data_IF_602183738092
#
_entry.id   IF_602183738092
#
_cell.length_a   1.000
_cell.length_b   1.000
_cell.length_c   1.000
_cell.angle_alpha   90.00
_cell.angle_beta   90.00
_cell.angle_gamma   90.00
#
_symmetry.space_group_name_H-M   'P 1'
#
loop_
_entity.id
_entity.type
_entity.pdbx_description
1 polymer ?
#
# COMPACT_ATOMS: atom_id res chain seq x y z
N UNK A 1 4.60 2.22 17.14
CA UNK A 1 3.97 0.74 16.88
C UNK A 1 2.66 1.91 15.86
N UNK A 2 2.47 1.66 14.89
CA UNK A 2 2.01 1.39 13.68
C UNK A 2 -0.10 2.02 13.48
N UNK A 3 -0.16 2.62 14.47
CA UNK A 3 -1.86 3.21 14.80
C UNK A 3 -2.79 2.53 13.89
N UNK A 4 -3.09 3.72 13.43
CA UNK A 4 -4.23 3.47 12.14
C UNK A 4 -4.03 2.59 10.87
N UNK A 5 -2.44 2.59 10.74
CA UNK A 5 -1.95 1.69 9.69
C UNK A 5 -2.36 0.03 9.51
N UNK A 6 -2.00 -0.18 10.95
CA UNK A 6 -2.13 -1.92 11.35
C UNK A 6 -3.27 -2.53 10.54
N UNK A 7 -4.45 -2.32 10.18
CA UNK A 7 -5.42 -2.73 9.85
C UNK A 7 -4.69 -2.35 8.46
N UNK A 8 -4.48 -1.93 8.01
CA UNK A 8 -4.32 -1.56 6.49
C UNK A 8 -2.96 -2.58 6.01
N UNK A 9 -1.65 -2.59 6.98
CA UNK A 9 -0.69 -3.73 6.68
C UNK A 9 -1.34 -4.91 6.63
N UNK A 10 -1.67 -5.45 7.43
CA UNK A 10 -2.43 -6.31 7.66
C UNK A 10 -2.97 -7.12 6.25
N UNK A 11 -4.17 -5.89 5.80
CA UNK A 11 -4.96 -6.42 4.56
C UNK A 11 -3.98 -6.55 3.35
N UNK A 12 -2.57 -5.59 3.64
CA UNK A 12 -1.97 -5.46 2.34
C UNK A 12 -0.79 -7.13 2.26
N UNK A 13 -0.21 -7.94 3.52
CA UNK A 13 -0.07 -8.92 3.31
C UNK A 13 -0.65 -9.91 3.25
N UNK A 14 -2.24 -9.74 3.66
CA UNK A 14 -2.99 -10.88 3.41
C UNK A 14 -3.39 -11.00 1.37
N UNK A 15 -3.53 -10.00 1.11
CA UNK A 15 -3.78 -9.45 -0.23
C UNK A 15 -2.47 -10.37 -1.10
N UNK A 16 -1.15 -9.96 -0.54
CA UNK A 16 -0.16 -10.09 -1.21
C UNK A 16 -0.07 -11.82 -1.01
N UNK A 17 0.00 -12.56 -0.44
CA UNK A 17 -0.81 -14.06 0.34
C UNK A 17 -1.89 -15.20 -0.93
N UNK A 18 -2.56 -13.90 -0.98
CA UNK A 18 -4.00 -14.48 -1.87
C UNK A 18 -4.00 -14.43 -3.22
N UNK A 19 -3.91 -13.26 -3.30
CA UNK A 19 -3.64 -12.51 -4.34
C UNK A 19 -2.49 -12.65 -5.31
N UNK A 20 -1.24 -12.53 -4.89
CA UNK A 20 -0.11 -12.57 -5.57
C UNK A 20 0.56 -13.48 -5.31
N UNK A 21 -0.06 -14.75 -5.07
CA UNK A 21 0.79 -16.10 -4.41
C UNK A 21 2.18 -16.12 -3.63
N UNK A 22 2.14 -14.43 -2.80
CA UNK A 22 3.84 -15.04 -2.60
C UNK A 22 4.19 -15.45 -1.22
N UNK A 23 5.01 -15.57 -0.89
CA UNK A 23 5.18 -16.51 0.75
C UNK A 23 4.85 -15.15 1.62
N UNK A 24 4.77 -15.48 2.87
CA UNK A 24 4.61 -14.71 4.45
C UNK A 24 5.93 -12.90 4.00
N UNK A 25 7.15 -13.91 3.89
CA UNK A 25 8.62 -12.75 3.97
C UNK A 25 8.42 -12.22 2.62
N UNK A 26 7.48 -12.16 1.51
CA UNK A 26 7.52 -11.81 0.48
C UNK A 26 7.00 -10.61 0.38
N UNK A 27 5.68 -11.29 1.23
CA UNK A 27 4.48 -10.19 0.97
C UNK A 27 4.63 -9.27 2.16
N UNK A 28 5.22 -9.76 3.30
CA UNK A 28 6.15 -8.39 4.17
C UNK A 28 7.31 -7.22 3.65
N UNK A 29 8.04 -7.77 3.05
CA UNK A 29 8.73 -6.67 2.29
C UNK A 29 8.22 -6.15 1.01
N UNK A 30 7.13 -6.19 0.58
CA UNK A 30 6.63 -5.36 -0.55
C UNK A 30 6.70 -4.04 -0.17
N UNK A 31 7.14 -2.81 -0.69
CA UNK A 31 6.47 -1.88 -0.77
C UNK A 31 4.56 -1.52 -0.22
N UNK A 32 4.90 -0.88 0.68
CA UNK A 32 3.19 -0.51 0.85
C UNK A 32 2.82 0.64 0.49
N UNK A 33 1.63 1.11 0.38
CA UNK A 33 0.39 2.15 0.23
C UNK A 33 -0.06 2.22 1.64
N UNK A 34 -0.63 3.85 2.10
CA UNK A 34 -1.49 4.15 3.07
C UNK A 34 -2.05 5.38 2.42
N UNK A 35 -3.36 5.32 3.26
CA UNK A 35 -4.51 6.00 2.56
C UNK A 35 -4.59 6.78 4.14
N UNK A 36 -4.41 7.99 4.28
CA UNK A 36 -4.21 8.85 4.93
C UNK A 36 -5.44 8.72 6.30
N UNK A 37 -6.80 8.72 5.70
CA UNK A 37 -8.07 8.71 6.30
C UNK A 37 -8.93 8.05 6.09
N UNK A 38 -9.22 7.16 5.22
CA UNK A 38 -9.69 5.68 4.62
C UNK A 38 -10.77 6.19 3.74
N UNK A 39 -10.79 7.48 3.37
CA UNK A 39 -11.46 7.75 2.63
C UNK A 39 -11.47 7.77 1.15
N UNK A 40 -12.40 8.19 0.15
CA UNK A 40 -11.77 8.38 -1.00
C UNK A 40 -10.98 10.22 -1.41
N UNK A 41 -11.05 11.20 -0.13
CA UNK A 41 -10.23 12.05 -0.78
C UNK A 41 -9.42 12.11 0.30
N UNK A 42 -8.56 10.87 0.88
CA UNK A 42 -7.55 10.92 1.64
C UNK A 42 -5.75 11.02 0.85
N UNK A 43 -5.37 11.71 1.19
CA UNK A 43 -3.57 11.54 0.58
C UNK A 43 -3.74 10.45 0.79
N UNK A 44 -3.12 9.42 -0.59
CA UNK A 44 -2.15 8.31 -0.76
C UNK A 44 -0.87 8.51 -0.33
N UNK A 45 -0.10 7.61 0.47
CA UNK A 45 1.65 8.03 0.65
C UNK A 45 1.76 6.48 0.09
N UNK A 46 2.96 6.76 -0.14
CA UNK A 46 3.74 5.39 -0.76
C UNK A 46 5.05 5.38 -0.01
N UNK A 47 5.54 3.97 0.08
CA UNK A 47 6.57 3.30 0.36
C UNK A 47 7.97 3.41 -1.18
N UNK A 48 9.27 3.89 -0.82
CA UNK A 48 10.19 4.04 -1.05
C UNK A 48 10.28 2.29 -2.09
N UNK A 49 10.45 2.69 -2.89
CA UNK A 49 10.38 1.01 -4.19
C UNK A 49 9.27 1.25 -5.09
N UNK A 50 7.85 1.91 -4.57
CA UNK A 50 6.98 2.41 -5.71
C UNK A 50 7.72 3.44 -6.66
N UNK A 51 7.86 2.87 -8.25
CA UNK A 51 8.18 3.32 -9.37
C UNK A 51 7.39 5.05 -9.22
N UNK A 52 8.36 6.38 -9.70
CA UNK A 52 8.09 7.83 -10.11
C UNK A 52 7.06 7.45 -10.80
N UNK A 53 6.67 6.55 -11.75
CA UNK A 53 6.20 6.38 -13.22
C UNK A 53 4.81 6.11 -12.45
N UNK A 54 4.67 4.79 -11.30
CA UNK A 54 3.40 4.62 -11.02
C UNK A 54 2.59 5.65 -9.92
N UNK A 55 3.50 6.55 -9.50
CA UNK A 55 3.11 7.37 -8.24
C UNK A 55 2.41 8.54 -9.24
N UNK A 56 3.48 9.39 -9.98
CA UNK A 56 2.73 10.14 -11.09
C UNK A 56 1.26 9.84 -12.07
N UNK A 57 1.36 8.41 -12.49
CA UNK A 57 -0.02 8.17 -12.93
C UNK A 57 -1.14 8.02 -11.78
N UNK A 58 -0.64 7.26 -10.93
CA UNK A 58 -1.61 7.92 -9.57
C UNK A 58 -2.18 8.98 -9.12
N UNK A 59 -1.60 9.95 -9.45
CA UNK A 59 -1.52 11.52 -9.14
C UNK A 59 -2.22 11.89 -10.51
N UNK A 60 -1.91 11.70 -11.82
CA UNK A 60 -3.11 12.10 -12.74
C UNK A 60 -4.16 11.76 -12.74
N UNK A 61 -4.45 10.75 -11.84
CA UNK A 61 -5.95 9.90 -11.95
C UNK A 61 -6.35 10.53 -10.63
N UNK A 62 -6.03 11.52 -9.70
CA UNK A 62 -6.53 12.29 -8.67
C UNK A 62 -6.58 11.59 -7.03
N UNK A 63 -5.46 10.59 -7.17
CA UNK A 63 -5.15 10.20 -5.75
C UNK A 63 -3.75 11.36 -5.17
#
# INVERSE_FOLDING_TARGET
MGGSMQPQGHFQVVSGMIDDVLNPQEALDRPRWCLSDGTGDSVLALEDGISFKTAARLASLGA
#
